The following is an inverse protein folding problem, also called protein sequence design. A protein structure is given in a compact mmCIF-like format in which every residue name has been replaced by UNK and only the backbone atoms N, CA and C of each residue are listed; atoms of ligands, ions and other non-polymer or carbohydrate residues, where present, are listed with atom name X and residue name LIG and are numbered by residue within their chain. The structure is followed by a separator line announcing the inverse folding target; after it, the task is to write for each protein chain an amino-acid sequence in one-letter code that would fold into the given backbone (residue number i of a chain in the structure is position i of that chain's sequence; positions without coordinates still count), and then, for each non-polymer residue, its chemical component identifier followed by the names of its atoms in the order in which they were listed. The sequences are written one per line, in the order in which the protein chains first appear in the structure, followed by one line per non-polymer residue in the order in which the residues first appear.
data_IF_857175740646
#
_entry.id   IF_857175740646
#
_cell.length_a   1.000
_cell.length_b   1.000
_cell.length_c   1.000
_cell.angle_alpha   90.00
_cell.angle_beta   90.00
_cell.angle_gamma   90.00
#
_symmetry.space_group_name_H-M   'P 1'
#
loop_
_entity.id
_entity.type
_entity.pdbx_description
1 polymer ?
#
# COMPACT_ATOMS: atom_id res chain seq x y z
N UNK A 1 -0.34 10.42 -16.20
CA UNK A 1 0.31 11.73 -17.37
C UNK A 1 1.77 11.93 -17.02
N UNK A 2 2.26 12.04 -15.92
CA UNK A 2 3.11 12.47 -15.01
C UNK A 2 4.43 11.38 -15.62
N UNK A 3 4.20 10.24 -15.41
CA UNK A 3 5.16 8.69 -15.55
C UNK A 3 5.76 8.98 -17.41
N UNK A 4 5.05 9.32 -18.21
CA UNK A 4 5.50 9.38 -19.33
C UNK A 4 6.58 10.76 -19.84
N UNK A 5 6.09 11.40 -18.87
CA UNK A 5 7.06 12.85 -18.82
C UNK A 5 8.52 12.43 -18.47
N UNK A 6 8.91 11.61 -17.30
CA UNK A 6 9.92 11.10 -17.14
C UNK A 6 11.33 10.34 -18.33
N UNK A 7 10.20 9.41 -18.71
CA UNK A 7 10.62 8.49 -19.21
C UNK A 7 11.17 8.99 -20.86
N UNK A 8 10.66 10.41 -21.16
CA UNK A 8 10.76 10.70 -22.42
C UNK A 8 12.15 11.96 -22.59
N UNK A 9 12.43 12.36 -21.41
CA UNK A 9 13.59 13.02 -20.94
C UNK A 9 14.66 11.97 -21.32
N UNK A 10 14.75 11.22 -20.96
CA UNK A 10 15.99 10.11 -20.67
C UNK A 10 16.60 9.57 -22.13
N UNK A 11 15.32 9.34 -22.78
CA UNK A 11 15.82 8.93 -24.40
C UNK A 11 16.11 9.35 -25.20
N UNK A 12 15.99 11.50 -25.04
CA UNK A 12 16.65 12.57 -25.86
C UNK A 12 17.78 12.60 -25.26
N UNK A 13 18.52 12.06 -24.35
CA UNK A 13 19.50 12.09 -24.16
C UNK A 13 20.82 11.30 -24.62
N UNK A 14 20.45 10.22 -25.13
CA UNK A 14 20.79 9.08 -25.82
C UNK A 14 21.07 8.87 -27.61
N UNK A 15 20.69 9.74 -28.03
CA UNK A 15 20.94 10.08 -29.42
C UNK A 15 22.16 10.87 -30.28
N UNK A 16 23.19 11.18 -29.03
CA UNK A 16 24.21 12.31 -29.06
C UNK A 16 25.69 11.69 -29.42
N UNK A 17 25.85 10.47 -29.37
CA UNK A 17 27.18 10.17 -29.49
C UNK A 17 27.69 8.89 -30.34
N UNK A 18 27.92 9.78 -31.55
CA UNK A 18 28.67 8.88 -32.85
C UNK A 18 29.92 7.54 -32.10
N UNK A 19 30.59 7.37 -33.44
CA UNK A 19 31.05 5.84 -32.98
C UNK A 19 32.87 6.38 -32.44
N UNK A 20 33.20 5.64 -31.97
CA UNK A 20 34.57 5.23 -31.40
C UNK A 20 35.91 6.49 -31.45
N UNK A 21 36.98 5.89 -30.13
CA UNK A 21 37.61 4.41 -30.62
C UNK A 21 37.80 4.14 -28.97
N UNK A 22 38.23 3.16 -28.88
CA UNK A 22 38.90 2.10 -27.52
C UNK A 22 39.93 2.97 -27.04
N UNK A 23 40.11 2.54 -25.29
CA UNK A 23 41.40 2.91 -24.84
C UNK A 23 41.62 4.22 -24.44
N UNK A 24 40.79 4.21 -23.02
CA UNK A 24 40.74 5.20 -21.85
C UNK A 24 39.90 4.86 -20.44
N UNK A 25 40.71 4.49 -19.18
CA UNK A 25 39.66 4.06 -18.01
C UNK A 25 38.92 5.68 -17.74
N UNK A 26 37.63 5.93 -18.19
CA UNK A 26 37.53 6.86 -17.55
C UNK A 26 37.05 6.64 -15.85
N UNK A 27 37.57 7.82 -14.99
CA UNK A 27 38.05 8.01 -13.51
C UNK A 27 36.15 8.88 -13.52
N UNK A 28 35.10 8.47 -13.56
CA UNK A 28 33.87 8.56 -13.50
C UNK A 28 33.97 9.48 -12.45
N UNK A 29 33.43 10.95 -12.07
CA UNK A 29 33.51 11.71 -10.57
C UNK A 29 32.72 11.10 -10.13
N UNK A 30 33.25 11.09 -8.82
CA UNK A 30 32.44 10.39 -7.67
C UNK A 30 31.02 11.21 -7.33
N UNK A 31 30.92 11.91 -7.68
CA UNK A 31 30.19 13.35 -7.66
C UNK A 31 28.48 13.44 -7.94
N UNK A 32 27.90 12.68 -8.28
CA UNK A 32 26.68 12.63 -8.89
C UNK A 32 26.02 11.23 -8.33
N UNK A 33 26.07 10.64 -7.36
CA UNK A 33 25.62 9.73 -6.28
C UNK A 33 25.00 10.41 -5.76
N UNK A 34 24.21 11.13 -5.76
CA UNK A 34 23.22 11.83 -4.46
C UNK A 34 22.75 10.71 -3.29
N UNK A 35 23.78 10.75 -2.17
CA UNK A 35 23.51 9.96 -1.23
C UNK A 35 22.20 9.93 -0.35
N UNK A 36 21.55 8.92 -1.11
CA UNK A 36 19.87 9.13 -0.80
C UNK A 36 20.06 7.08 -0.02
N UNK A 37 20.72 6.92 0.30
CA UNK A 37 21.17 5.50 0.84
C UNK A 37 20.92 5.49 2.69
N UNK A 38 21.26 6.73 3.03
CA UNK A 38 21.43 7.12 4.26
C UNK A 38 20.43 7.70 5.08
N UNK A 39 19.49 8.58 4.40
CA UNK A 39 18.67 9.32 4.86
C UNK A 39 17.00 8.95 4.77
N UNK A 40 17.13 7.44 4.45
CA UNK A 40 15.46 7.06 4.06
C UNK A 40 14.49 6.79 5.63
N UNK A 41 15.34 6.11 6.65
CA UNK A 41 14.91 5.70 7.52
C UNK A 41 14.09 7.12 8.73
N UNK A 42 14.52 8.05 8.26
CA UNK A 42 14.36 9.53 9.20
C UNK A 42 13.49 9.94 8.51
N UNK A 43 13.15 10.51 7.13
CA UNK A 43 12.00 10.45 6.06
C UNK A 43 10.47 9.86 6.42
N UNK A 44 10.83 8.67 6.13
CA UNK A 44 10.01 7.52 6.23
C UNK A 44 8.98 7.80 7.31
N UNK A 45 10.21 8.36 8.63
CA UNK A 45 9.36 8.43 10.19
C UNK A 45 8.89 9.59 10.09
N UNK A 46 8.84 10.62 9.75
CA UNK A 46 8.60 11.93 9.66
C UNK A 46 7.07 11.51 8.85
N UNK A 47 7.44 11.23 8.18
CA UNK A 47 5.96 11.11 6.69
C UNK A 47 4.87 10.34 7.72
N UNK A 48 5.38 9.39 8.19
CA UNK A 48 4.27 8.05 9.01
C UNK A 48 3.88 9.05 9.90
N UNK A 49 4.39 10.04 10.48
CA UNK A 49 3.71 10.64 12.03
C UNK A 49 3.26 11.74 11.36
N UNK A 50 3.68 11.84 10.28
CA UNK A 50 2.82 13.34 9.38
C UNK A 50 1.19 12.49 9.56
N UNK A 51 1.50 11.67 8.86
CA UNK A 51 0.06 10.80 7.83
C UNK A 51 -0.86 10.60 9.39
N UNK A 52 -0.24 10.13 10.35
CA UNK A 52 -0.91 9.67 12.00
C UNK A 52 -1.93 10.95 12.33
N UNK A 53 -1.16 12.05 12.39
CA UNK A 53 -1.17 13.71 12.45
C UNK A 53 -2.25 14.25 11.74
N UNK A 54 -2.27 14.00 10.57
CA UNK A 54 -3.00 13.87 9.62
C UNK A 54 -4.45 12.96 9.53
N UNK A 55 -4.27 12.11 9.78
CA UNK A 55 -5.27 11.65 9.93
C UNK A 55 -5.85 11.43 11.45
N UNK A 56 -5.76 11.73 12.27
CA UNK A 56 -6.21 12.34 13.61
C UNK A 56 -6.40 13.78 13.58
N UNK A 57 -5.68 14.34 13.28
CA UNK A 57 -6.80 16.22 12.62
C UNK A 57 -8.25 15.71 11.77
N UNK A 58 -7.86 14.97 10.88
CA UNK A 58 -9.58 14.70 10.01
C UNK A 58 -10.14 14.12 10.86
N UNK A 59 -10.31 13.29 12.03
CA UNK A 59 -10.95 12.78 12.46
C UNK A 59 -11.59 13.73 13.85
N UNK A 60 -10.40 14.44 14.42
CA UNK A 60 -10.96 15.63 15.20
C UNK A 60 -11.54 17.00 14.78
N UNK A 61 -11.52 16.92 12.81
CA UNK A 61 -12.31 18.13 12.38
C UNK A 61 -14.17 17.17 11.75
N UNK A 62 -13.96 15.76 11.87
CA UNK A 62 -15.21 15.08 12.01
C UNK A 62 -15.97 15.18 13.03
N UNK A 63 -15.48 14.72 13.91
CA UNK A 63 -16.16 14.92 15.80
C UNK A 63 -16.47 16.30 15.93
N UNK A 64 -15.53 17.77 15.80
CA UNK A 64 -16.35 18.94 15.68
C UNK A 64 -17.52 19.25 14.99
N UNK A 65 -17.49 18.76 13.38
CA UNK A 65 -18.21 19.01 12.58
C UNK A 65 -19.52 17.79 12.20
N UNK A 66 -20.24 17.02 13.47
CA UNK A 66 -20.73 15.84 13.29
C UNK A 66 -21.57 16.04 12.76
N UNK A 67 -22.60 17.40 13.03
CA UNK A 67 -23.95 17.75 12.46
C UNK A 67 -23.74 17.91 10.66
N UNK A 68 -23.25 17.90 10.24
CA UNK A 68 -22.81 17.84 8.53
C UNK A 68 -23.04 16.42 8.27
N UNK A 69 -22.95 15.66 8.91
CA UNK A 69 -22.75 14.31 8.61
C UNK A 69 -24.30 13.37 8.46
N UNK A 70 -24.58 12.65 7.55
CA UNK A 70 -25.53 11.89 8.23
C UNK A 70 -25.38 10.59 7.59
N UNK A 71 -25.53 9.17 8.77
CA UNK A 71 -25.24 7.44 8.59
C UNK A 71 -25.43 6.78 9.35
N UNK A 72 -25.47 5.64 9.39
CA UNK A 72 -26.08 4.83 10.44
C UNK A 72 -24.82 5.34 11.47
N UNK A 73 -25.20 5.39 12.75
CA UNK A 73 -24.63 5.88 14.04
C UNK A 73 -23.92 4.91 14.94
N UNK A 74 -23.20 5.12 14.97
CA UNK A 74 -22.64 3.89 16.44
C UNK A 74 -22.05 4.68 17.74
N UNK A 75 -20.89 5.15 17.73
CA UNK A 75 -19.78 5.54 18.70
C UNK A 75 -19.10 7.05 17.69
N UNK A 76 -18.89 7.69 18.33
CA UNK A 76 -18.58 9.20 17.61
C UNK A 76 -17.28 8.76 16.95
N UNK A 77 -16.27 8.51 17.92
CA UNK A 77 -15.19 8.28 17.38
C UNK A 77 -14.50 7.01 16.48
N UNK A 78 -15.58 6.05 16.65
CA UNK A 78 -15.48 4.44 15.64
C UNK A 78 -16.01 4.81 13.95
N UNK A 79 -17.03 5.94 13.97
CA UNK A 79 -17.98 6.08 13.08
C UNK A 79 -16.65 7.27 12.54
N UNK A 80 -16.65 7.85 13.40
CA UNK A 80 -15.16 9.01 12.61
C UNK A 80 -13.98 8.19 12.15
N UNK A 81 -13.28 7.25 12.69
CA UNK A 81 -12.02 6.79 12.31
C UNK A 81 -12.59 5.68 11.02
N UNK A 82 -13.83 5.09 11.06
CA UNK A 82 -14.26 4.08 10.03
C UNK A 82 -14.46 5.15 8.64
N UNK A 83 -15.33 6.36 8.69
CA UNK A 83 -15.37 7.23 7.41
C UNK A 83 -13.76 7.60 6.86
N UNK A 84 -12.84 7.71 7.69
CA UNK A 84 -11.51 8.52 7.09
C UNK A 84 -10.46 7.01 6.85
N UNK A 85 -10.97 5.94 7.38
CA UNK A 85 -10.09 5.25 6.94
C UNK A 85 -10.90 4.43 5.54
N UNK A 86 -11.80 4.14 5.49
CA UNK A 86 -12.91 3.48 4.55
C UNK A 86 -12.65 4.82 3.19
N UNK A 87 -12.43 6.18 3.35
CA UNK A 87 -12.28 7.09 2.22
C UNK A 87 -10.32 6.90 1.92
N UNK A 88 -9.81 6.92 2.91
CA UNK A 88 -8.49 6.73 2.52
C UNK A 88 -7.94 5.39 1.70
N UNK A 89 -8.27 4.37 2.16
CA UNK A 89 -8.55 3.90 1.67
C UNK A 89 -9.28 3.26 -0.12
N UNK A 90 -10.01 4.56 -0.15
CA UNK A 90 -10.64 4.37 -1.55
C UNK A 90 -11.72 3.46 -1.67
N UNK A 91 -12.33 2.80 -0.37
CA UNK A 91 -13.50 2.15 -0.54
C UNK A 91 -14.43 2.82 -0.79
N UNK A 92 -14.84 3.96 -0.11
CA UNK A 92 -16.24 4.57 -0.37
C UNK A 92 -17.29 3.83 0.29
N UNK A 93 -18.02 2.89 1.20
CA UNK A 93 -18.93 2.46 1.04
C UNK A 93 -20.04 3.21 1.21
N UNK A 94 -20.23 4.39 1.56
CA UNK A 94 -21.05 5.63 1.52
C UNK A 94 -22.40 5.62 2.58
N UNK A 95 -22.27 4.89 3.87
CA UNK A 95 -22.96 4.57 4.97
C UNK A 95 -22.97 5.58 5.81
N UNK A 96 -21.58 6.49 5.86
CA UNK A 96 -21.28 8.33 6.32
C UNK A 96 -21.26 8.68 4.91
N UNK A 97 -21.93 9.74 5.16
CA UNK A 97 -21.69 10.83 3.84
C UNK A 97 -21.56 12.35 4.26
N UNK A 98 -21.31 13.28 3.97
CA UNK A 98 -20.94 14.77 4.09
C UNK A 98 -22.42 15.26 3.34
N UNK A 99 -23.22 16.13 3.94
CA UNK A 99 -24.26 16.47 3.34
C UNK A 99 -23.82 17.93 3.07
N UNK A 100 -23.25 18.60 4.37
CA UNK A 100 -23.04 20.67 3.80
C UNK A 100 -22.11 21.08 2.80
N UNK A 101 -22.14 21.18 1.65
CA UNK A 101 -21.07 21.68 1.01
C UNK A 101 -19.91 22.26 1.58
N UNK A 102 -19.81 22.84 2.86
CA UNK A 102 -17.86 23.04 3.59
C UNK A 102 -17.42 21.35 3.53
N UNK A 103 -18.26 20.49 4.50
CA UNK A 103 -18.08 19.08 4.48
C UNK A 103 -17.59 18.67 3.22
N UNK A 104 -18.20 18.57 2.40
CA UNK A 104 -17.77 18.11 0.70
C UNK A 104 -16.46 18.78 0.69
N UNK A 105 -16.71 19.95 0.53
CA UNK A 105 -15.21 20.35 0.15
C UNK A 105 -14.24 20.22 1.00
N UNK A 106 -13.95 19.52 2.60
CA UNK A 106 -13.47 19.42 3.20
C UNK A 106 -12.85 17.74 3.38
N UNK A 107 -13.62 17.21 2.88
CA UNK A 107 -13.67 15.60 2.32
C UNK A 107 -12.68 15.73 1.08
N UNK A 108 -12.95 16.29 0.35
CA UNK A 108 -12.38 16.70 -1.49
C UNK A 108 -10.62 16.79 -0.70
N UNK A 109 -10.24 17.96 -0.09
CA UNK A 109 -9.17 18.14 -0.05
C UNK A 109 -8.28 17.11 0.87
N UNK A 110 -9.15 16.44 1.74
CA UNK A 110 -8.73 15.21 2.79
C UNK A 110 -8.17 14.26 1.53
N UNK A 111 -9.15 13.95 0.48
CA UNK A 111 -8.70 12.68 -0.32
C UNK A 111 -7.44 13.00 -0.56
N UNK A 112 -7.59 14.18 -1.23
CA UNK A 112 -6.32 14.70 -2.08
C UNK A 112 -4.74 14.57 -0.93
N UNK A 113 -5.05 14.90 -0.41
CA UNK A 113 -3.40 14.93 0.55
C UNK A 113 -3.91 13.82 1.11
N UNK A 114 -4.47 13.26 1.40
CA UNK A 114 -4.68 11.54 2.15
C UNK A 114 -4.35 10.58 1.32
N UNK A 115 -4.65 10.75 0.00
CA UNK A 115 -3.83 9.19 -1.14
C UNK A 115 -2.18 9.89 -0.77
N UNK A 116 -1.52 10.40 -1.36
CA UNK A 116 -0.18 10.98 -1.78
C UNK A 116 0.57 10.12 0.58
N UNK A 117 -0.09 10.41 1.41
CA UNK A 117 0.10 9.94 2.76
C UNK A 117 0.32 8.18 2.53
N UNK A 118 -1.03 7.65 2.16
CA UNK A 118 -1.52 5.79 2.14
C UNK A 118 -0.03 5.31 0.92
N UNK A 119 0.18 6.41 -0.13
CA UNK A 119 1.46 5.98 -1.08
C UNK A 119 2.62 5.69 -0.18
N UNK A 120 3.58 7.03 0.79
CA UNK A 120 4.23 6.61 1.38
C UNK A 120 4.26 5.36 2.15
N UNK A 121 3.01 5.36 3.04
CA UNK A 121 2.86 4.31 4.03
C UNK A 121 3.17 3.13 3.45
N UNK A 122 2.33 2.92 1.83
CA UNK A 122 3.15 1.19 1.39
C UNK A 122 4.35 1.21 0.91
N UNK A 123 4.81 2.28 0.73
CA UNK A 123 6.26 2.66 0.38
C UNK A 123 7.33 1.54 1.48
N UNK A 124 6.97 2.44 2.92
CA UNK A 124 7.63 2.24 3.92
C UNK A 124 7.21 0.65 4.24
N UNK A 125 6.31 0.43 3.70
CA UNK A 125 5.66 -1.51 4.21
C UNK A 125 6.68 -1.95 3.32
N UNK A 126 6.77 -1.99 1.54
CA UNK A 126 7.38 -3.04 1.02
C UNK A 126 8.57 -3.15 0.96
N UNK A 127 9.64 -2.23 1.76
CA UNK A 127 11.32 -1.68 2.11
C UNK A 127 11.11 -2.45 3.32
N UNK A 128 10.60 -2.83 4.10
CA UNK A 128 10.24 -3.38 5.44
C UNK A 128 9.91 -5.55 4.88
N UNK A 129 9.00 -5.58 4.09
CA UNK A 129 8.81 -6.81 3.68
C UNK A 129 10.04 -7.51 2.54
N UNK A 130 10.75 -6.68 1.45
CA UNK A 130 11.43 -6.67 1.03
C UNK A 130 12.90 -7.36 1.84
N UNK A 131 12.82 -6.75 2.77
CA UNK A 131 14.34 -6.55 3.59
C UNK A 131 14.18 -7.71 4.47
N UNK A 132 12.79 -8.51 4.25
CA UNK A 132 12.22 -9.83 5.27
C UNK A 132 13.11 -11.17 4.14
N UNK A 133 12.61 -10.33 2.87
CA UNK A 133 12.84 -11.78 1.81
C UNK A 133 14.32 -11.57 1.41
N UNK A 134 14.77 -10.68 1.38
CA UNK A 134 16.24 -10.83 1.25
C UNK A 134 17.22 -11.41 2.32
N UNK A 135 16.68 -11.27 3.52
CA UNK A 135 17.83 -11.89 4.57
C UNK A 135 17.81 -13.35 4.98
N UNK A 136 16.58 -14.24 4.40
CA UNK A 136 15.93 -15.55 4.07
C UNK A 136 16.73 -16.03 2.72
N UNK A 137 17.07 -14.76 2.15
CA UNK A 137 17.54 -15.67 0.78
C UNK A 137 19.37 -15.35 0.72
N UNK A 138 20.02 -14.55 1.75
CA UNK A 138 21.31 -14.35 1.80
C UNK A 138 21.80 -15.10 2.98
N UNK A 139 21.09 -15.72 3.43
CA UNK A 139 21.08 -17.08 4.51
C UNK A 139 21.68 -18.24 3.94
N UNK A 140 20.77 -18.83 2.88
CA UNK A 140 20.75 -19.56 1.85
C UNK A 140 21.70 -19.65 1.02
N UNK A 141 22.84 -18.52 1.11
CA UNK A 141 23.53 -18.68 0.12
C UNK A 141 25.29 -18.99 0.36
N UNK A 142 25.45 -19.10 2.13
CA UNK A 142 26.62 -18.83 2.27
C UNK A 142 26.82 -20.29 2.89
N UNK A 143 26.30 -21.33 2.19
CA UNK A 143 27.02 -22.49 2.56
C UNK A 143 27.61 -23.44 0.93
N UNK A 144 28.88 -23.28 1.12
CA UNK A 144 29.75 -24.29 0.37
C UNK A 144 30.26 -23.86 -1.17
N UNK A 145 31.28 -23.94 -0.89
CA UNK A 145 32.41 -24.39 -2.72
C UNK A 145 32.34 -23.50 -3.57
N UNK A 146 33.48 -22.50 -3.99
CA UNK A 146 33.37 -21.04 -4.80
C UNK A 146 33.67 -21.30 -6.39
N UNK A 147 34.09 -22.47 -6.99
CA UNK A 147 34.00 -22.67 -8.10
C UNK A 147 32.84 -23.17 -8.72
N UNK A 148 32.15 -24.10 -8.22
CA UNK A 148 31.03 -24.66 -8.77
C UNK A 148 30.10 -23.77 -8.73
N UNK A 149 29.79 -22.57 -7.61
CA UNK A 149 28.81 -21.72 -7.25
C UNK A 149 28.96 -20.76 -8.94
N UNK A 150 30.05 -20.48 -9.54
CA UNK A 150 29.47 -19.31 -10.57
C UNK A 150 28.42 -19.85 -11.58
N UNK A 151 29.01 -20.87 -11.87
CA UNK A 151 28.05 -21.75 -13.02
C UNK A 151 26.62 -21.55 -12.47
N UNK A 152 26.57 -22.45 -11.37
CA UNK A 152 25.58 -22.74 -10.33
C UNK A 152 24.36 -21.08 -10.10
N UNK A 153 25.22 -20.05 -9.80
CA UNK A 153 24.65 -18.81 -9.48
C UNK A 153 23.98 -18.60 -11.11
N UNK A 154 24.61 -18.72 -12.08
CA UNK A 154 24.08 -17.96 -14.04
C UNK A 154 22.93 -19.08 -13.95
N UNK A 155 23.07 -19.81 -14.05
CA UNK A 155 22.10 -21.44 -14.50
C UNK A 155 20.74 -20.82 -12.96
N UNK A 156 21.02 -20.63 -11.71
CA UNK A 156 20.12 -20.63 -10.87
C UNK A 156 19.55 -19.08 -11.25
N UNK A 157 20.47 -17.95 -11.78
CA UNK A 157 19.71 -16.80 -12.11
C UNK A 157 19.26 -16.67 -13.15
N UNK A 158 18.79 -17.79 -14.18
CA UNK A 158 17.78 -17.63 -15.20
C UNK A 158 16.26 -18.54 -14.57
N UNK A 159 16.45 -19.58 -13.48
CA UNK A 159 15.13 -20.54 -13.32
C UNK A 159 14.92 -19.80 -12.11
N UNK A 160 15.63 -19.04 -11.35
CA UNK A 160 15.26 -18.57 -9.97
C UNK A 160 14.23 -17.35 -9.93
N UNK A 161 15.09 -16.74 -11.35
CA UNK A 161 13.81 -15.11 -11.78
C UNK A 161 12.46 -15.72 -11.91
N UNK A 162 12.21 -16.92 -12.31
CA UNK A 162 10.71 -18.01 -12.76
C UNK A 162 10.37 -18.27 -11.20
N UNK A 163 11.16 -18.80 -10.48
CA UNK A 163 10.76 -19.18 -8.74
C UNK A 163 10.62 -17.82 -8.17
N UNK A 164 11.11 -16.68 -7.94
CA UNK A 164 10.99 -15.62 -7.01
C UNK A 164 9.83 -15.26 -7.94
N UNK A 165 9.66 -14.99 -8.77
CA UNK A 165 7.89 -14.43 -9.57
C UNK A 165 7.45 -15.14 -9.17
N UNK A 166 7.17 -16.43 -9.26
CA UNK A 166 6.27 -17.57 -8.94
C UNK A 166 6.06 -17.42 -7.26
N UNK A 167 7.22 -17.47 -6.90
CA UNK A 167 6.87 -17.25 -5.11
C UNK A 167 5.89 -16.39 -4.65
N UNK A 168 6.78 -15.01 -5.06
CA UNK A 168 6.11 -13.56 -4.64
C UNK A 168 4.66 -13.64 -5.20
N UNK A 169 4.26 -14.29 -6.41
CA UNK A 169 2.62 -13.47 -6.95
C UNK A 169 2.12 -15.34 -5.57
N UNK A 170 2.77 -16.41 -5.44
CA UNK A 170 2.35 -17.37 -5.06
C UNK A 170 1.78 -16.76 -3.04
N UNK A 171 2.62 -15.77 -2.71
CA UNK A 171 2.90 -15.16 -1.34
C UNK A 171 1.72 -14.68 -1.27
N UNK A 172 1.48 -13.34 -2.32
CA UNK A 172 0.53 -11.94 -2.76
C UNK A 172 -0.68 -12.58 -2.60
N UNK A 173 -1.07 -14.13 -3.39
CA UNK A 173 -2.17 -14.40 -3.11
C UNK A 173 -2.62 -15.22 -2.32
N UNK A 174 -2.24 -15.81 -1.27
CA UNK A 174 -2.19 -16.54 -0.48
C UNK A 174 -2.68 -14.89 0.68
N UNK A 175 -1.50 -14.01 0.41
CA UNK A 175 -1.97 -12.66 1.29
C UNK A 175 -3.91 -11.89 1.39
N UNK A 176 -3.77 -12.34 -0.24
CA UNK A 176 -5.05 -11.61 -0.63
C UNK A 176 -6.09 -12.47 0.15
N UNK A 177 -6.09 -14.06 -0.53
CA UNK A 177 -6.70 -15.08 0.10
C UNK A 177 -7.16 -15.02 1.67
N UNK A 178 -6.07 -14.83 2.30
CA UNK A 178 -6.02 -14.37 4.00
C UNK A 178 -6.80 -13.32 4.69
N UNK A 179 -6.60 -12.09 3.70
CA UNK A 179 -7.51 -10.91 3.96
C UNK A 179 -9.20 -11.18 3.63
N UNK A 180 -9.15 -12.06 2.56
CA UNK A 180 -10.87 -11.75 2.57
C UNK A 180 -11.32 -13.28 4.02
N UNK A 181 -10.67 -14.26 3.74
CA UNK A 181 -11.30 -15.46 4.70
C UNK A 181 -11.16 -14.48 5.85
N UNK A 182 -10.48 -13.39 6.49
CA UNK A 182 -10.38 -12.52 7.81
C UNK A 182 -11.69 -11.97 7.67
N UNK A 183 -11.56 -11.05 6.72
CA UNK A 183 -12.87 -10.14 6.49
C UNK A 183 -14.17 -11.07 6.13
N UNK A 184 -14.66 -11.83 5.71
CA UNK A 184 -15.74 -13.04 5.66
C UNK A 184 -15.79 -13.60 7.04
N UNK A 185 -14.90 -14.06 7.77
CA UNK A 185 -15.21 -14.37 9.33
C UNK A 185 -15.71 -13.43 10.23
N UNK A 186 -15.23 -12.18 10.21
CA UNK A 186 -15.41 -10.97 10.91
C UNK A 186 -16.91 -10.69 10.68
N UNK A 187 -16.93 -10.70 9.08
CA UNK A 187 -18.55 -9.99 8.57
C UNK A 187 -19.35 -10.92 9.39
N UNK A 188 -19.16 -12.09 9.30
CA UNK A 188 -20.41 -13.46 9.55
C UNK A 188 -20.42 -12.95 10.94
N UNK A 189 -19.23 -12.95 12.02
CA UNK A 189 -19.40 -13.32 13.04
C UNK A 189 -19.93 -11.90 13.90
N UNK A 190 -19.38 -10.79 13.34
CA UNK A 190 -19.83 -9.54 13.77
C UNK A 190 -20.75 -8.51 13.18
N UNK A 191 -21.23 -8.21 12.47
CA UNK A 191 -22.64 -8.39 11.80
C UNK A 191 -23.59 -9.82 10.94
N UNK A 192 -23.19 -10.74 11.79
CA UNK A 192 -24.25 -11.87 11.22
C UNK A 192 -24.79 -12.02 9.81
N UNK A 193 -24.06 -11.31 9.13
CA UNK A 193 -24.54 -11.66 7.45
C UNK A 193 -24.64 -13.13 6.81
N UNK A 194 -25.29 -13.19 5.45
CA UNK A 194 -24.93 -14.28 5.27
C UNK A 194 -23.48 -14.60 5.13
N UNK A 195 -23.17 -16.30 4.92
CA UNK A 195 -22.30 -16.92 4.00
C UNK A 195 -21.67 -16.05 2.96
N UNK A 196 -22.46 -16.14 1.86
CA UNK A 196 -22.42 -15.38 0.61
C UNK A 196 -22.44 -13.87 0.64
N UNK A 197 -22.85 -12.96 1.64
CA UNK A 197 -22.98 -11.73 1.52
C UNK A 197 -21.56 -10.86 2.36
N UNK A 198 -20.92 -11.70 3.43
CA UNK A 198 -19.98 -11.97 4.32
C UNK A 198 -18.44 -11.67 3.34
N UNK A 199 -18.79 -12.63 1.99
CA UNK A 199 -17.86 -13.43 1.45
C UNK A 199 -17.51 -11.40 0.12
N UNK A 200 -19.04 -11.45 -0.14
CA UNK A 200 -19.35 -10.36 -1.30
C UNK A 200 -18.95 -9.12 -0.67
N UNK A 201 -19.03 -8.55 0.59
CA UNK A 201 -18.79 -7.62 1.26
C UNK A 201 -17.25 -7.99 1.75
N UNK A 202 -16.07 -8.83 2.07
CA UNK A 202 -14.99 -8.93 2.07
C UNK A 202 -14.24 -8.74 0.97
N UNK A 203 -14.88 -9.27 0.08
CA UNK A 203 -14.24 -9.31 -1.53
C UNK A 203 -13.97 -7.70 -2.36
N UNK A 204 -15.22 -7.17 -2.02
CA UNK A 204 -15.56 -5.61 -2.69
C UNK A 204 -14.88 -4.88 -1.96
N UNK A 205 -14.67 -5.10 -0.58
CA UNK A 205 -13.95 -3.93 0.54
C UNK A 205 -12.01 -4.09 -0.11
N UNK A 206 -12.16 -5.37 0.20
CA UNK A 206 -10.21 -5.52 -0.19
C UNK A 206 -9.90 -5.19 -1.46
N UNK A 207 -10.48 -5.33 -2.86
CA UNK A 207 -10.53 -4.68 -3.98
C UNK A 207 -11.07 -3.16 -3.71
N UNK A 208 -11.04 -2.62 -3.18
CA UNK A 208 -11.47 -0.92 -3.18
C UNK A 208 -13.18 -0.46 -4.08
N UNK A 209 -13.46 -1.78 -4.54
CA UNK A 209 -15.02 -1.51 -5.04
C UNK A 209 -15.69 -0.83 -4.41
N UNK A 210 -16.18 -1.62 -3.28
CA UNK A 210 -17.19 -0.63 -2.00
C UNK A 210 -18.26 -0.35 -2.55
N UNK A 211 -19.37 -0.74 -3.18
CA UNK A 211 -20.28 -0.48 -3.53
C UNK A 211 -21.26 0.38 -2.37
N UNK A 212 -21.18 -0.46 -1.09
CA UNK A 212 -21.93 0.55 -0.44
C UNK A 212 -23.37 -0.15 0.43
N UNK A 213 -23.37 -1.25 -0.65
CA UNK A 213 -25.09 -1.91 -0.46
C UNK A 213 -24.91 -2.97 0.93
N UNK A 214 -23.75 -3.26 1.09
CA UNK A 214 -23.47 -4.19 2.58
C UNK A 214 -22.09 -3.30 3.10
N UNK A 215 -22.01 -3.04 4.57
CA UNK A 215 -20.80 -2.23 5.78
C UNK A 215 -20.98 -2.46 6.69
N UNK A 216 -20.02 -2.74 7.66
CA UNK A 216 -20.23 -2.99 9.06
C UNK A 216 -21.30 -1.57 9.33
N UNK A 217 -22.26 -2.05 10.52
CA UNK A 217 -22.68 -1.49 10.87
C UNK A 217 -22.59 -1.42 12.58
N UNK A 218 -22.29 -2.33 12.90
CA UNK A 218 -21.80 -2.61 14.34
C UNK A 218 -20.80 -1.92 15.01
N UNK A 219 -20.85 -1.53 16.03
CA UNK A 219 -19.31 -0.56 16.81
C UNK A 219 -18.14 -1.72 16.78
N UNK A 220 -18.54 -2.96 16.93
CA UNK A 220 -17.23 -3.77 16.99
C UNK A 220 -16.80 -4.21 15.62
N UNK A 221 -17.74 -4.51 14.85
CA UNK A 221 -17.46 -4.45 13.24
C UNK A 221 -16.53 -3.36 12.63
N UNK A 222 -17.32 -2.07 12.79
CA UNK A 222 -16.34 -0.67 12.93
C UNK A 222 -15.21 -1.09 12.66
N UNK A 223 -14.96 -1.59 14.63
CA UNK A 223 -13.22 -1.31 14.75
C UNK A 223 -12.56 -2.01 14.24
N UNK A 224 -13.32 -3.17 14.24
CA UNK A 224 -12.23 -4.23 13.24
C UNK A 224 -11.90 -3.71 12.03
N UNK A 225 -13.05 -3.22 11.37
CA UNK A 225 -13.05 -2.76 9.82
C UNK A 225 -11.64 -1.44 9.87
N UNK A 226 -11.86 -1.00 10.51
CA UNK A 226 -10.80 0.06 10.61
C UNK A 226 -9.24 -0.18 10.55
N UNK A 227 -9.17 -1.11 11.49
CA UNK A 227 -7.82 -1.82 11.46
C UNK A 227 -7.68 -2.78 10.48
N UNK A 228 -8.56 -3.34 9.78
CA UNK A 228 -8.34 -4.66 8.86
C UNK A 228 -8.84 -4.38 7.32
N UNK A 229 -9.25 -3.60 7.32
CA UNK A 229 -9.54 -2.38 5.81
C UNK A 229 -7.75 -1.74 5.41
N UNK A 230 -7.42 -0.99 6.54
CA UNK A 230 -5.85 -0.34 5.98
C UNK A 230 -4.47 -1.78 6.56
N UNK A 231 -5.32 -2.65 7.19
CA UNK A 231 -4.22 -3.99 6.64
C UNK A 231 -3.83 -4.36 5.53
N UNK A 232 -4.92 -4.68 5.14
CA UNK A 232 -5.75 -5.47 4.07
C UNK A 232 -5.48 -4.48 2.51
N UNK A 233 -6.25 -3.68 2.50
CA UNK A 233 -5.87 -3.02 1.48
C UNK A 233 -3.55 -2.45 1.29
N UNK A 234 -3.20 -2.01 2.16
CA UNK A 234 -2.31 -2.05 1.88
C UNK A 234 -1.63 -3.43 1.94
N UNK A 235 -1.55 -4.37 1.98
CA UNK A 235 -1.07 -5.34 1.57
C UNK A 235 -1.08 -5.79 0.06
N UNK A 236 -3.21 -5.84 0.15
CA UNK A 236 -3.15 -6.38 -1.73
C UNK A 236 -2.53 -5.43 -2.76
N UNK A 237 -2.38 -3.85 -2.42
CA UNK A 237 -2.22 -3.17 -3.17
C UNK A 237 -0.25 -3.21 -3.27
N UNK A 238 0.20 -4.25 -2.68
CA UNK A 238 1.60 -4.70 -3.13
C UNK A 238 1.86 -6.24 -3.41
N UNK A 239 0.20 -6.74 -3.15
CA UNK A 239 0.17 -7.81 -4.24
C UNK A 239 0.39 -7.48 -5.61
N UNK A 240 -0.38 -6.94 -5.98
CA UNK A 240 -0.63 -6.36 -7.50
C UNK A 240 0.31 -5.23 -8.01
N UNK A 241 1.68 -4.90 -7.42
CA UNK A 241 2.54 -4.13 -7.86
C UNK A 241 3.72 -4.96 -7.82
N UNK A 242 3.67 -6.10 -7.62
CA UNK A 242 4.60 -6.92 -7.77
C UNK A 242 5.11 -8.11 -8.75
#
# INVERSE_FOLDING_TARGET
MMARIYISKAAHAQVALGPLPLHMHPIIPQCLAIDDSHRTPSIVRITSIGAALYITLGVIVFIVKWDSFSGHRTCSLVDALNFSVVTLCTIGYGDIVPRTPLAKLFVCAFVLVGFGFVDVLLDGLVRHVLDRQEAVLLSAVDGGERSNVVLRTYVMDIEKRRMRIRMKVGCALCVAVGCIASGTVAARVLEGLDWLESFYLSVTSVTTVGYGDYSFTTVRGRAFATAWLLVSTLAVARAFLY
#
